data_IF_934915224822
#
_entry.id   IF_934915224822
#
_cell.length_a   1.000
_cell.length_b   1.000
_cell.length_c   1.000
_cell.angle_alpha   90.00
_cell.angle_beta   90.00
_cell.angle_gamma   90.00
#
_symmetry.space_group_name_H-M   'P 1'
#
loop_
_entity.id
_entity.type
_entity.pdbx_description
1 polymer ?
#
# COMPACT_ATOMS: atom_id res chain seq x y z
N UNK A 1 -24.09 16.73 -24.78
CA UNK A 1 -23.49 17.79 -23.89
C UNK A 1 -21.80 17.30 -23.66
N UNK A 2 -21.29 17.88 -24.23
CA UNK A 2 -19.59 17.76 -24.01
C UNK A 2 -18.50 18.10 -22.87
N UNK A 3 -18.10 17.53 -22.20
CA UNK A 3 -17.56 18.10 -20.93
C UNK A 3 -15.84 18.55 -21.04
N UNK A 4 -15.96 20.01 -20.89
CA UNK A 4 -14.40 20.60 -21.25
C UNK A 4 -13.35 19.62 -20.27
N UNK A 5 -12.05 19.41 -21.41
CA UNK A 5 -11.42 18.38 -20.97
C UNK A 5 -10.85 18.96 -19.42
N UNK A 6 -10.50 20.08 -18.87
CA UNK A 6 -10.07 20.32 -17.46
C UNK A 6 -11.05 20.10 -16.63
N UNK A 7 -12.59 19.74 -17.05
CA UNK A 7 -13.28 19.20 -15.89
C UNK A 7 -14.06 17.66 -16.29
N UNK A 8 -13.21 17.25 -16.52
CA UNK A 8 -13.04 15.45 -16.81
C UNK A 8 -12.29 15.36 -15.40
N UNK A 9 -13.08 14.55 -14.20
CA UNK A 9 -12.88 14.02 -13.03
C UNK A 9 -12.01 12.81 -13.83
N UNK A 10 -11.01 12.01 -12.82
CA UNK A 10 -10.21 11.50 -13.28
C UNK A 10 -11.02 9.96 -12.08
N UNK A 11 -11.63 8.92 -12.17
CA UNK A 11 -12.06 8.21 -11.70
C UNK A 11 -11.61 7.32 -11.06
N UNK A 12 -10.63 7.60 -10.22
CA UNK A 12 -9.41 6.53 -9.45
C UNK A 12 -10.03 5.87 -8.70
N UNK A 13 -11.25 5.70 -8.45
CA UNK A 13 -11.62 4.72 -7.16
C UNK A 13 -13.06 4.00 -8.10
N UNK A 14 -12.72 3.81 -9.59
CA UNK A 14 -13.76 3.25 -10.10
C UNK A 14 -13.34 1.24 -9.94
N UNK A 15 -13.70 -0.04 -9.09
CA UNK A 15 -13.42 -0.64 -8.95
C UNK A 15 -12.94 -1.40 -8.00
N UNK A 16 -12.44 -0.13 -6.90
CA UNK A 16 -11.79 -0.35 -5.92
C UNK A 16 -12.48 -0.34 -4.37
N UNK A 17 -12.45 -0.70 -3.43
CA UNK A 17 -12.99 -0.27 -2.33
C UNK A 17 -12.17 0.14 -1.73
N UNK A 18 -13.02 1.78 -0.90
CA UNK A 18 -12.53 2.46 0.13
C UNK A 18 -12.30 2.59 1.52
N UNK A 19 -12.76 1.25 1.67
CA UNK A 19 -12.09 0.83 2.98
C UNK A 19 -12.14 -0.84 3.29
N UNK A 20 -11.10 -1.19 4.19
CA UNK A 20 -10.75 -2.77 3.61
C UNK A 20 -11.73 -3.57 4.91
N UNK A 21 -12.10 -4.84 4.64
CA UNK A 21 -12.91 -5.45 5.86
C UNK A 21 -11.96 -5.81 7.02
N UNK A 22 -12.39 -5.89 8.10
CA UNK A 22 -11.81 -5.87 9.47
C UNK A 22 -10.67 -7.25 9.99
N UNK A 23 -10.77 -8.19 8.95
CA UNK A 23 -9.78 -8.99 8.87
C UNK A 23 -8.29 -8.58 8.27
N UNK A 24 -8.84 -7.87 6.67
CA UNK A 24 -7.87 -7.47 6.52
C UNK A 24 -7.07 -6.00 6.77
N UNK A 25 -7.61 -5.27 7.93
CA UNK A 25 -6.80 -4.48 8.61
C UNK A 25 -5.98 -4.86 9.74
N UNK A 26 -6.70 -5.77 10.43
CA UNK A 26 -6.41 -6.25 11.18
C UNK A 26 -4.72 -7.14 10.90
N UNK A 27 -4.75 -7.73 9.68
CA UNK A 27 -3.47 -8.37 9.29
C UNK A 27 -2.58 -7.62 8.11
N UNK A 28 -2.94 -5.70 8.17
CA UNK A 28 -2.06 -4.45 8.32
C UNK A 28 -1.32 -4.30 9.44
N UNK A 29 -2.15 -4.06 9.83
CA UNK A 29 -2.22 -3.50 11.46
C UNK A 29 -1.11 -4.28 12.10
N UNK A 30 -1.16 -5.47 12.07
CA UNK A 30 -0.53 -6.30 12.28
C UNK A 30 1.01 -6.79 11.87
N UNK A 31 1.43 -6.62 11.05
CA UNK A 31 2.23 -6.31 9.98
C UNK A 31 2.84 -4.87 10.41
N UNK A 32 2.36 -3.85 10.82
CA UNK A 32 2.96 -2.62 10.74
C UNK A 32 3.18 -2.62 12.54
N UNK A 33 2.93 -3.45 12.98
CA UNK A 33 3.04 -3.37 14.56
C UNK A 33 2.38 -2.47 15.25
N UNK A 34 1.43 -2.35 15.10
CA UNK A 34 0.42 -1.40 15.54
C UNK A 34 -0.62 -2.53 16.00
N UNK A 35 -0.35 -3.33 15.89
CA UNK A 35 -1.81 -4.34 16.79
C UNK A 35 -1.10 -5.54 17.26
N UNK A 36 -1.53 -5.58 18.64
CA UNK A 36 -1.15 -7.29 19.01
C UNK A 36 -2.22 -7.91 19.69
N UNK A 37 -2.19 -8.96 19.34
CA UNK A 37 -3.18 -10.14 19.55
C UNK A 37 -3.53 -10.31 20.86
N UNK A 38 -3.43 -10.14 21.89
CA UNK A 38 -3.60 -10.16 22.95
C UNK A 38 -4.03 -9.12 24.34
N UNK A 39 -3.47 -7.57 23.62
CA UNK A 39 -3.70 -6.37 24.16
C UNK A 39 -4.82 -5.67 23.10
N UNK A 40 -5.11 -6.03 22.04
CA UNK A 40 -6.00 -5.10 21.04
C UNK A 40 -6.82 -5.59 20.77
N UNK A 41 -8.40 -4.72 21.03
CA UNK A 41 -9.80 -4.79 20.54
C UNK A 41 -9.32 -4.75 19.22
N UNK A 42 -10.57 -5.87 18.85
CA UNK A 42 -11.14 -5.88 17.21
C UNK A 42 -12.24 -4.57 16.94
N UNK A 43 -12.58 -4.00 18.15
CA UNK A 43 -13.75 -3.24 17.53
C UNK A 43 -13.18 -1.78 17.51
N UNK A 44 -13.48 -0.83 16.72
CA UNK A 44 -13.15 0.70 16.88
C UNK A 44 -11.28 0.80 16.02
N UNK A 45 -10.97 -0.19 15.40
CA UNK A 45 -9.74 -0.20 14.42
C UNK A 45 -9.06 0.67 13.54
N UNK A 46 -8.72 1.20 13.71
CA UNK A 46 -8.09 2.35 12.83
C UNK A 46 -8.14 2.03 11.24
N UNK A 47 -8.88 3.53 10.68
CA UNK A 47 -8.85 3.08 8.83
C UNK A 47 -7.24 3.08 8.38
N UNK A 48 -7.17 1.67 7.86
CA UNK A 48 -6.08 1.43 6.78
C UNK A 48 -6.19 2.28 5.63
N UNK A 49 -4.53 3.08 5.25
CA UNK A 49 -4.91 3.38 3.56
C UNK A 49 -4.77 2.34 2.74
N UNK A 50 -5.95 2.79 1.74
CA UNK A 50 -5.44 1.83 0.63
C UNK A 50 -4.53 2.10 -0.23
N UNK A 51 -4.68 3.38 -0.63
CA UNK A 51 -3.89 3.80 -2.17
C UNK A 51 -2.22 4.01 -1.24
N UNK A 52 -1.30 4.17 -2.17
CA UNK A 52 -0.32 4.35 -2.08
C UNK A 52 0.15 4.95 -3.20
N UNK A 53 0.57 5.98 -3.32
CA UNK A 53 1.55 6.64 -4.44
C UNK A 53 3.05 6.26 -5.06
N UNK A 54 2.58 5.48 -6.05
CA UNK A 54 3.43 4.83 -7.01
C UNK A 54 4.42 5.42 -7.28
N UNK A 55 5.42 5.75 -7.37
CA UNK A 55 6.54 6.34 -7.86
C UNK A 55 6.93 5.83 -9.36
N UNK A 56 6.57 6.56 -10.36
CA UNK A 56 6.81 6.03 -11.62
C UNK A 56 7.80 6.43 -12.46
N UNK A 57 8.45 6.04 -13.10
CA UNK A 57 9.57 6.57 -14.69
C UNK A 57 10.58 6.65 -13.88
N UNK A 58 11.27 7.32 -13.98
CA UNK A 58 12.95 7.43 -13.68
C UNK A 58 13.25 6.82 -11.94
N UNK A 59 12.65 7.60 -11.32
CA UNK A 59 12.71 6.92 -9.98
C UNK A 59 11.74 5.64 -9.59
N UNK A 60 11.03 5.27 -10.40
CA UNK A 60 10.37 4.19 -9.92
C UNK A 60 11.90 3.07 -10.13
N UNK A 61 12.44 3.35 -11.76
CA UNK A 61 13.62 2.35 -12.48
C UNK A 61 14.98 2.62 -11.28
N UNK A 62 15.17 3.54 -10.75
CA UNK A 62 16.07 3.67 -9.63
C UNK A 62 15.63 2.63 -8.24
N UNK A 63 14.56 2.94 -7.63
CA UNK A 63 13.88 2.04 -6.31
C UNK A 63 14.12 0.38 -6.83
N UNK A 64 13.77 0.11 -8.10
CA UNK A 64 14.17 -1.18 -8.87
C UNK A 64 15.50 -1.92 -8.62
N UNK A 65 16.31 -1.10 -8.82
CA UNK A 65 17.66 -1.57 -8.91
C UNK A 65 18.56 -1.54 -7.11
N UNK A 66 17.88 -0.85 -6.67
CA UNK A 66 18.28 -0.72 -5.57
C UNK A 66 17.45 -2.02 -4.52
N UNK A 67 16.20 -2.13 -4.77
CA UNK A 67 16.15 -3.43 -4.58
C UNK A 67 16.17 -4.61 -4.83
N UNK A 68 16.87 -4.67 -5.80
CA UNK A 68 17.47 -6.43 -6.38
C UNK A 68 18.71 -6.21 -5.92
N UNK A 69 20.01 -4.83 -5.99
CA UNK A 69 20.84 -5.22 -5.07
C UNK A 69 20.43 -5.78 -3.60
N UNK A 70 19.76 -5.03 -3.22
CA UNK A 70 19.32 -5.33 -1.61
C UNK A 70 18.87 -6.89 -1.65
N UNK A 71 18.46 -7.35 -2.62
CA UNK A 71 17.67 -8.95 -2.43
C UNK A 71 19.14 -9.70 -2.51
N UNK A 72 20.01 -9.31 -3.69
CA UNK A 72 20.94 -9.91 -4.21
C UNK A 72 22.57 -10.10 -3.03
N UNK A 73 22.52 -9.19 -2.15
CA UNK A 73 23.30 -9.59 -0.43
C UNK A 73 22.66 -10.07 0.24
N UNK A 74 21.50 -9.93 0.69
CA UNK A 74 20.72 -10.98 1.68
C UNK A 74 20.87 -12.29 1.08
N UNK A 75 20.88 -12.75 -0.15
CA UNK A 75 21.04 -14.07 -0.69
C UNK A 75 22.18 -14.89 -0.31
N UNK A 76 23.54 -13.34 -0.82
CA UNK A 76 24.74 -14.02 -0.34
C UNK A 76 25.19 -14.16 1.12
N UNK A 77 24.58 -12.97 1.95
CA UNK A 77 24.83 -13.97 3.77
C UNK A 77 24.15 -14.73 4.27
N UNK A 78 23.43 -15.39 3.20
CA UNK A 78 22.72 -16.72 3.61
C UNK A 78 23.12 -17.80 3.18
N UNK A 79 24.56 -17.88 2.82
CA UNK A 79 25.12 -18.73 2.07
C UNK A 79 26.55 -19.44 3.28
#
# INVERSE_FOLDING_TARGET
MSIHSSLKGIDTLAGERSVLTRVERIAKLTKDGKFKADDASVYGLPKVRTKYKIVSGKKAKAIAKEREEALKEKGAKKK
#
